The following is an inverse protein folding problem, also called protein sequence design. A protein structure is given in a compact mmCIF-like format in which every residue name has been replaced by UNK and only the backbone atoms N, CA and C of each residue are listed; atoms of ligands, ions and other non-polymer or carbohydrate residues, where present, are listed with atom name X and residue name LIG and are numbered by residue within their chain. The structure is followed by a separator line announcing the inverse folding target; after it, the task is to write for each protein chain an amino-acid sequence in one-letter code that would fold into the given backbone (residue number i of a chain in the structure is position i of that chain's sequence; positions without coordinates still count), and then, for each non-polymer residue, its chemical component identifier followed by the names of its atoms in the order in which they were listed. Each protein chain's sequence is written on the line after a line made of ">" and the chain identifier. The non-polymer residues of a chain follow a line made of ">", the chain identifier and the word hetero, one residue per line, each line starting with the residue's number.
data_IF_141225583666
#
_entry.id   IF_141225583666
#
_cell.length_a   1.000
_cell.length_b   1.000
_cell.length_c   1.000
_cell.angle_alpha   90.00
_cell.angle_beta   90.00
_cell.angle_gamma   90.00
#
_symmetry.space_group_name_H-M   'P 1'
#
loop_
_entity.id
_entity.type
_entity.pdbx_description
1 polymer ?
2 non-polymer ?
3 non-polymer ?
4 water ?
#
# COMPACT_ATOMS: atom_id res chain seq x y z
N UNK A 1 -3.76 11.53 28.93
CA UNK A 1 -5.07 10.88 28.72
C UNK A 1 -4.99 9.49 28.08
N UNK A 2 -5.80 8.58 28.60
CA UNK A 2 -5.83 7.17 28.16
C UNK A 2 -6.85 6.89 27.05
N UNK A 3 -6.38 6.31 25.96
CA UNK A 3 -7.24 5.99 24.82
C UNK A 3 -7.40 4.49 24.64
N UNK A 4 -8.22 4.13 23.66
CA UNK A 4 -8.51 2.73 23.43
C UNK A 4 -7.21 1.95 23.16
N UNK A 5 -7.18 0.70 23.59
CA UNK A 5 -5.97 -0.13 23.42
C UNK A 5 -6.34 -1.45 22.78
N UNK A 6 -5.41 -2.02 22.02
CA UNK A 6 -5.64 -3.31 21.42
C UNK A 6 -4.41 -4.17 21.60
N UNK A 7 -4.60 -5.48 21.47
CA UNK A 7 -3.49 -6.40 21.52
C UNK A 7 -3.07 -6.85 20.13
N UNK A 8 -1.79 -6.64 19.83
CA UNK A 8 -1.25 -7.04 18.54
C UNK A 8 -0.09 -7.98 18.81
N UNK A 9 0.00 -9.11 18.10
CA UNK A 9 1.14 -10.01 18.24
C UNK A 9 1.78 -10.34 16.88
N UNK A 10 3.10 -10.33 16.80
CA UNK A 10 3.77 -10.87 15.62
C UNK A 10 3.92 -12.36 15.80
N UNK A 11 3.30 -13.13 14.90
CA UNK A 11 3.27 -14.57 15.08
C UNK A 11 4.64 -15.18 14.77
N UNK A 12 4.85 -16.45 15.12
CA UNK A 12 6.18 -17.02 14.83
C UNK A 12 6.63 -16.93 13.38
N UNK A 13 5.76 -17.07 12.38
CA UNK A 13 6.21 -16.88 10.99
C UNK A 13 6.65 -15.43 10.77
N UNK A 14 6.01 -14.47 11.44
CA UNK A 14 6.46 -13.09 11.37
C UNK A 14 7.88 -12.91 11.92
N UNK A 15 8.17 -13.49 13.08
CA UNK A 15 9.50 -13.41 13.67
C UNK A 15 10.51 -14.08 12.74
N UNK A 16 10.19 -15.29 12.33
CA UNK A 16 11.08 -16.08 11.50
C UNK A 16 11.40 -15.39 10.19
N UNK A 17 10.45 -14.68 9.63
CA UNK A 17 10.66 -14.09 8.31
C UNK A 17 11.18 -12.66 8.38
N UNK A 18 11.56 -12.19 9.57
CA UNK A 18 12.17 -10.87 9.71
C UNK A 18 11.24 -9.71 9.37
N UNK A 19 10.01 -9.80 9.87
CA UNK A 19 8.99 -8.80 9.60
C UNK A 19 8.62 -8.00 10.84
N UNK A 20 9.34 -8.21 11.94
CA UNK A 20 9.01 -7.50 13.18
C UNK A 20 9.09 -5.98 13.02
N UNK A 21 10.23 -5.49 12.57
CA UNK A 21 10.42 -4.06 12.42
C UNK A 21 9.41 -3.43 11.48
N UNK A 22 9.19 -4.12 10.36
CA UNK A 22 8.27 -3.65 9.34
C UNK A 22 6.86 -3.46 9.89
N UNK A 23 6.41 -4.40 10.74
CA UNK A 23 5.09 -4.34 11.33
C UNK A 23 5.01 -3.16 12.33
N UNK A 24 5.95 -3.08 13.25
CA UNK A 24 6.02 -1.99 14.22
C UNK A 24 6.10 -0.62 13.52
N UNK A 25 6.95 -0.55 12.51
CA UNK A 25 7.10 0.67 11.71
C UNK A 25 5.76 1.15 11.15
N UNK A 26 4.93 0.22 10.70
CA UNK A 26 3.64 0.58 10.14
C UNK A 26 2.73 1.22 11.17
N UNK A 27 2.77 0.71 12.40
CA UNK A 27 1.97 1.25 13.47
C UNK A 27 2.46 2.59 13.99
N UNK A 28 3.78 2.80 14.02
CA UNK A 28 4.33 4.09 14.44
C UNK A 28 3.94 5.11 13.42
N UNK A 29 4.09 4.72 12.14
CA UNK A 29 3.80 5.59 11.02
C UNK A 29 2.38 6.06 11.02
N UNK A 30 1.47 5.18 11.43
CA UNK A 30 0.05 5.45 11.44
C UNK A 30 -0.31 6.50 12.48
N UNK A 31 0.52 6.57 13.54
CA UNK A 31 0.38 7.56 14.60
C UNK A 31 -0.05 6.94 15.92
N UNK A 32 -0.10 5.61 15.99
CA UNK A 32 -0.51 4.93 17.21
C UNK A 32 0.65 4.83 18.21
N UNK A 33 0.32 4.69 19.48
CA UNK A 33 1.30 4.69 20.57
C UNK A 33 1.57 3.30 21.13
N UNK A 34 2.85 2.94 21.24
CA UNK A 34 3.21 1.68 21.86
C UNK A 34 3.05 1.82 23.35
N UNK A 35 2.25 0.94 23.96
CA UNK A 35 2.01 0.98 25.40
C UNK A 35 2.60 -0.23 26.11
N UNK A 36 2.81 -1.30 25.37
CA UNK A 36 3.40 -2.48 25.96
C UNK A 36 4.04 -3.33 24.90
N UNK A 37 5.15 -3.93 25.25
CA UNK A 37 5.78 -4.89 24.35
C UNK A 37 6.64 -5.88 25.10
N UNK A 38 6.48 -7.15 24.76
CA UNK A 38 7.35 -8.17 25.31
C UNK A 38 7.58 -9.23 24.26
N UNK A 39 8.60 -10.04 24.48
CA UNK A 39 9.04 -11.04 23.54
C UNK A 39 9.18 -12.35 24.31
N UNK A 40 8.30 -13.31 24.03
CA UNK A 40 8.24 -14.57 24.77
C UNK A 40 7.91 -15.75 23.87
N UNK A 41 8.23 -16.95 24.33
CA UNK A 41 7.60 -18.14 23.79
C UNK A 41 6.54 -18.53 24.80
N UNK A 42 5.29 -18.17 24.51
CA UNK A 42 4.22 -18.39 25.47
C UNK A 42 3.84 -19.86 25.52
N UNK A 43 3.14 -20.21 26.60
CA UNK A 43 2.74 -21.59 26.82
C UNK A 43 1.53 -22.02 26.01
N UNK A 44 1.49 -23.31 25.67
CA UNK A 44 0.34 -23.88 24.99
C UNK A 44 -0.90 -23.54 25.78
N UNK A 45 -0.81 -23.58 27.10
CA UNK A 45 -1.98 -23.25 27.89
C UNK A 45 -2.41 -21.80 27.74
N UNK A 46 -1.45 -20.88 27.67
CA UNK A 46 -1.83 -19.49 27.42
C UNK A 46 -2.53 -19.31 26.07
N UNK A 47 -1.98 -19.96 25.05
CA UNK A 47 -2.58 -19.79 23.73
C UNK A 47 -3.96 -20.41 23.65
N UNK A 48 -4.15 -21.55 24.32
CA UNK A 48 -5.46 -22.19 24.34
C UNK A 48 -6.50 -21.22 24.90
N UNK A 49 -6.12 -20.47 25.93
CA UNK A 49 -7.02 -19.45 26.47
C UNK A 49 -7.17 -18.29 25.49
N UNK A 50 -6.08 -17.93 24.83
CA UNK A 50 -6.10 -16.80 23.91
C UNK A 50 -7.12 -16.99 22.77
N UNK A 51 -7.15 -18.23 22.27
CA UNK A 51 -8.03 -18.63 21.19
C UNK A 51 -9.24 -19.44 21.62
N UNK A 52 -9.74 -19.17 22.82
CA UNK A 52 -10.79 -19.99 23.42
C UNK A 52 -12.05 -20.10 22.54
N UNK A 53 -12.41 -19.06 21.81
CA UNK A 53 -13.63 -19.11 21.02
C UNK A 53 -13.55 -20.05 19.82
N UNK A 54 -12.36 -20.48 19.49
CA UNK A 54 -12.16 -21.39 18.38
C UNK A 54 -11.85 -22.80 18.87
N UNK A 55 -11.97 -23.02 20.17
CA UNK A 55 -11.56 -24.31 20.76
C UNK A 55 -12.18 -25.55 20.09
N UNK A 56 -13.33 -25.37 19.44
CA UNK A 56 -14.08 -26.46 18.82
C UNK A 56 -13.79 -26.61 17.31
N UNK A 57 -12.97 -25.70 16.78
CA UNK A 57 -12.57 -25.74 15.38
C UNK A 57 -11.51 -26.83 15.16
N UNK A 58 -11.53 -27.47 13.98
CA UNK A 58 -10.55 -28.53 13.71
C UNK A 58 -9.11 -28.06 13.64
N UNK A 59 -8.89 -26.80 13.26
CA UNK A 59 -7.54 -26.24 13.12
C UNK A 59 -7.02 -25.70 14.46
N UNK A 60 -7.88 -25.73 15.47
CA UNK A 60 -7.55 -25.18 16.78
C UNK A 60 -6.36 -25.83 17.48
N UNK A 61 -6.30 -27.17 17.53
CA UNK A 61 -5.15 -27.70 18.27
C UNK A 61 -3.82 -27.43 17.59
N UNK A 62 -3.75 -27.56 16.27
CA UNK A 62 -2.54 -27.26 15.53
C UNK A 62 -2.20 -25.80 15.73
N UNK A 63 -3.21 -24.95 15.69
CA UNK A 63 -3.03 -23.53 15.89
C UNK A 63 -2.39 -23.21 17.22
N UNK A 64 -2.89 -23.82 18.28
CA UNK A 64 -2.41 -23.52 19.62
C UNK A 64 -0.99 -24.02 19.90
N UNK A 65 -0.61 -25.15 19.33
CA UNK A 65 0.74 -25.65 19.54
C UNK A 65 1.73 -24.85 18.70
N UNK A 66 1.36 -24.59 17.45
CA UNK A 66 2.13 -23.73 16.56
C UNK A 66 2.39 -22.34 17.11
N UNK A 67 1.38 -21.71 17.68
CA UNK A 67 1.55 -20.38 18.20
C UNK A 67 2.43 -20.38 19.46
N UNK A 68 2.73 -21.57 19.98
CA UNK A 68 3.56 -21.67 21.18
C UNK A 68 4.90 -22.35 20.91
N UNK A 69 5.17 -22.62 19.65
CA UNK A 69 6.35 -23.37 19.26
C UNK A 69 7.58 -22.46 19.13
N UNK A 70 7.34 -21.15 19.06
CA UNK A 70 8.42 -20.19 18.89
C UNK A 70 8.11 -18.84 19.54
N UNK A 71 9.10 -17.94 19.59
CA UNK A 71 8.88 -16.63 20.20
C UNK A 71 7.88 -15.77 19.43
N UNK A 72 7.10 -14.97 20.16
CA UNK A 72 6.24 -13.99 19.51
C UNK A 72 6.50 -12.60 20.08
N UNK A 73 6.21 -11.57 19.32
CA UNK A 73 6.26 -10.24 19.88
C UNK A 73 4.86 -9.87 20.33
N UNK A 74 4.67 -9.71 21.64
CA UNK A 74 3.37 -9.29 22.18
C UNK A 74 3.35 -7.81 22.32
N UNK A 75 2.31 -7.16 21.77
CA UNK A 75 2.25 -5.71 21.84
C UNK A 75 0.89 -5.21 22.29
N UNK A 76 0.90 -4.04 22.92
CA UNK A 76 -0.32 -3.32 23.17
C UNK A 76 -0.19 -1.93 22.54
N UNK A 77 -1.09 -1.61 21.62
CA UNK A 77 -1.08 -0.30 20.93
C UNK A 77 -2.30 0.55 21.30
N UNK A 78 -2.08 1.85 21.37
CA UNK A 78 -3.09 2.76 21.91
C UNK A 78 -3.39 3.91 20.97
N UNK A 79 -4.67 4.22 20.83
CA UNK A 79 -5.11 5.31 19.99
C UNK A 79 -6.59 5.19 19.68
N UNK A 80 -7.19 6.27 19.23
CA UNK A 80 -8.60 6.28 18.90
C UNK A 80 -8.90 5.21 17.87
N UNK A 81 -9.81 4.30 18.18
CA UNK A 81 -10.25 3.29 17.24
C UNK A 81 -9.16 2.33 16.82
N UNK A 82 -8.21 2.11 17.72
CA UNK A 82 -7.06 1.30 17.36
C UNK A 82 -7.44 -0.17 17.16
N UNK A 83 -8.51 -0.63 17.80
CA UNK A 83 -8.94 -2.03 17.59
C UNK A 83 -9.39 -2.30 16.14
N UNK A 84 -10.38 -1.55 15.65
CA UNK A 84 -10.88 -1.79 14.30
C UNK A 84 -9.86 -1.31 13.24
N UNK A 85 -9.15 -0.24 13.52
CA UNK A 85 -8.19 0.28 12.55
C UNK A 85 -7.00 -0.67 12.39
N UNK A 86 -6.53 -1.27 13.48
CA UNK A 86 -5.46 -2.25 13.41
C UNK A 86 -5.85 -3.42 12.53
N UNK A 87 -7.12 -3.81 12.60
CA UNK A 87 -7.63 -4.91 11.77
C UNK A 87 -7.56 -4.58 10.30
N UNK A 88 -7.99 -3.37 9.97
CA UNK A 88 -7.93 -2.86 8.61
C UNK A 88 -6.49 -2.89 8.11
N UNK A 89 -5.56 -2.51 8.97
CA UNK A 89 -4.14 -2.49 8.61
C UNK A 89 -3.60 -3.89 8.38
N UNK A 90 -4.11 -4.85 9.15
CA UNK A 90 -3.71 -6.23 8.97
C UNK A 90 -4.20 -6.85 7.69
N UNK A 91 -5.44 -6.53 7.33
CA UNK A 91 -6.09 -7.15 6.20
C UNK A 91 -7.19 -8.06 6.71
N UNK A 92 -7.43 -9.14 6.00
CA UNK A 92 -8.44 -10.10 6.45
C UNK A 92 -7.76 -11.31 7.10
N UNK A 93 -8.54 -12.18 7.73
CA UNK A 93 -8.02 -13.41 8.33
C UNK A 93 -7.17 -14.21 7.32
N UNK A 94 -7.71 -14.37 6.12
CA UNK A 94 -6.99 -15.00 5.01
C UNK A 94 -6.26 -13.99 4.18
N UNK A 95 -4.93 -14.18 4.05
CA UNK A 95 -4.09 -13.34 3.19
C UNK A 95 -4.60 -13.24 1.77
N UNK A 96 -5.20 -14.33 1.31
CA UNK A 96 -5.77 -14.39 -0.02
C UNK A 96 -6.86 -13.36 -0.20
N UNK A 97 -7.54 -12.98 0.89
CA UNK A 97 -8.62 -12.00 0.85
C UNK A 97 -8.19 -10.58 1.26
N UNK A 98 -6.89 -10.42 1.55
CA UNK A 98 -6.32 -9.17 2.04
C UNK A 98 -5.78 -8.32 0.92
N UNK A 99 -6.01 -7.01 0.98
CA UNK A 99 -5.60 -6.13 -0.13
C UNK A 99 -4.13 -5.72 -0.04
N UNK A 100 -3.51 -5.48 -1.21
CA UNK A 100 -2.17 -4.91 -1.24
C UNK A 100 -2.18 -3.59 -0.46
N UNK A 101 -1.15 -3.37 0.33
CA UNK A 101 -1.16 -2.24 1.23
C UNK A 101 -1.38 -2.71 2.66
N UNK A 102 -2.10 -3.80 2.84
CA UNK A 102 -2.22 -4.35 4.19
C UNK A 102 -1.03 -5.28 4.47
N UNK A 103 -0.81 -5.56 5.76
CA UNK A 103 0.30 -6.38 6.23
C UNK A 103 0.20 -7.84 5.71
N UNK A 104 -0.94 -8.48 5.91
CA UNK A 104 -1.14 -9.80 5.34
C UNK A 104 -1.17 -9.78 3.82
N UNK A 105 -1.70 -8.71 3.26
CA UNK A 105 -1.78 -8.57 1.82
C UNK A 105 -0.41 -8.48 1.17
N UNK A 106 0.51 -7.73 1.79
CA UNK A 106 1.85 -7.56 1.22
C UNK A 106 2.79 -8.73 1.50
N UNK A 107 2.62 -9.43 2.60
CA UNK A 107 3.67 -10.35 3.02
C UNK A 107 3.38 -11.84 3.14
N UNK A 108 2.14 -12.30 3.07
CA UNK A 108 1.92 -13.74 3.29
C UNK A 108 0.83 -14.28 2.38
N UNK A 109 0.68 -15.62 2.35
CA UNK A 109 -0.21 -16.31 1.42
C UNK A 109 -1.34 -17.13 2.09
N UNK A 110 -1.03 -17.92 3.12
CA UNK A 110 -1.99 -18.87 3.73
C UNK A 110 -2.59 -18.45 5.06
N UNK A 111 -3.82 -18.89 5.33
CA UNK A 111 -4.51 -18.49 6.54
C UNK A 111 -3.75 -18.94 7.80
N UNK A 112 -3.13 -20.11 7.79
CA UNK A 112 -2.41 -20.62 8.95
C UNK A 112 -1.03 -19.98 9.16
N UNK A 113 -0.58 -19.23 8.17
CA UNK A 113 0.69 -18.53 8.28
C UNK A 113 0.44 -17.06 7.92
N UNK A 114 -0.29 -16.36 8.78
CA UNK A 114 -0.74 -15.00 8.47
C UNK A 114 -0.11 -13.98 9.39
N UNK A 115 1.09 -14.35 9.85
CA UNK A 115 2.11 -13.53 10.54
C UNK A 115 1.73 -12.57 11.65
N UNK A 116 0.46 -12.20 11.76
CA UNK A 116 0.10 -11.21 12.75
C UNK A 116 -1.27 -11.54 13.33
N UNK A 117 -1.48 -11.14 14.58
CA UNK A 117 -2.75 -11.22 15.26
C UNK A 117 -3.17 -9.85 15.75
N UNK A 118 -4.48 -9.60 15.79
CA UNK A 118 -5.02 -8.38 16.37
C UNK A 118 -6.37 -8.67 17.00
N UNK A 119 -6.64 -8.06 18.15
CA UNK A 119 -7.94 -8.22 18.80
C UNK A 119 -9.06 -7.77 17.85
N UNK A 120 -10.18 -8.48 17.85
CA UNK A 120 -11.30 -8.14 16.95
C UNK A 120 -12.37 -7.25 17.58
N UNK A 121 -12.24 -6.98 18.88
CA UNK A 121 -13.17 -6.06 19.54
C UNK A 121 -12.54 -5.53 20.79
N UNK A 122 -13.08 -4.42 21.27
CA UNK A 122 -12.67 -3.83 22.53
C UNK A 122 -12.79 -4.88 23.63
N UNK A 123 -13.85 -5.68 23.57
CA UNK A 123 -14.00 -6.73 24.56
C UNK A 123 -12.88 -7.79 24.48
N UNK A 124 -12.63 -8.31 23.29
CA UNK A 124 -11.52 -9.24 23.10
C UNK A 124 -10.20 -8.58 23.45
N UNK A 125 -10.02 -7.32 23.07
CA UNK A 125 -8.77 -6.63 23.37
C UNK A 125 -8.48 -6.52 24.86
N UNK A 126 -9.49 -6.19 25.65
CA UNK A 126 -9.28 -6.03 27.08
C UNK A 126 -8.89 -7.35 27.72
N UNK A 127 -9.46 -8.43 27.21
CA UNK A 127 -9.13 -9.76 27.75
C UNK A 127 -7.76 -10.22 27.32
N UNK A 128 -7.42 -9.99 26.06
CA UNK A 128 -6.14 -10.45 25.55
C UNK A 128 -5.01 -9.65 26.20
N UNK A 129 -5.19 -8.34 26.32
CA UNK A 129 -4.21 -7.51 27.01
C UNK A 129 -3.97 -8.00 28.43
N UNK A 130 -5.05 -8.30 29.16
CA UNK A 130 -4.93 -8.77 30.54
C UNK A 130 -4.29 -10.15 30.59
N UNK A 131 -4.48 -10.93 29.54
CA UNK A 131 -3.91 -12.26 29.47
C UNK A 131 -2.39 -12.26 29.26
N UNK A 132 -1.91 -11.36 28.41
CA UNK A 132 -0.50 -11.33 27.98
C UNK A 132 0.36 -10.36 28.80
N UNK A 133 -0.25 -9.33 29.39
CA UNK A 133 0.52 -8.35 30.14
C UNK A 133 0.08 -8.24 31.60
N UNK A 134 1.05 -8.08 32.49
CA UNK A 134 0.77 -7.69 33.85
C UNK A 134 0.57 -6.19 33.79
N UNK A 135 -0.39 -5.64 34.58
CA UNK A 135 -0.68 -4.20 34.63
C UNK A 135 0.57 -3.33 34.64
N UNK A 136 1.60 -3.75 35.35
CA UNK A 136 2.85 -3.00 35.45
C UNK A 136 3.59 -2.88 34.12
N UNK A 137 3.36 -3.82 33.22
CA UNK A 137 4.10 -3.84 31.97
C UNK A 137 3.52 -2.88 30.96
N UNK A 138 2.41 -2.22 31.31
CA UNK A 138 1.81 -1.24 30.42
C UNK A 138 2.35 0.14 30.81
N UNK A 139 3.00 0.83 29.88
CA UNK A 139 3.69 2.08 30.18
C UNK A 139 2.83 3.29 29.85
N UNK A 140 2.68 4.18 30.82
CA UNK A 140 1.96 5.42 30.62
C UNK A 140 2.92 6.56 30.29
N UNK A 141 2.72 7.17 29.13
CA UNK A 141 3.61 8.23 28.64
C UNK A 141 2.91 9.07 27.59
N UNK A 142 3.46 10.22 27.32
CA UNK A 142 2.88 11.15 26.37
C UNK A 142 3.75 11.29 25.13
N UNK A 143 3.20 10.97 23.96
CA UNK A 143 3.95 11.19 22.73
C UNK A 143 3.81 12.67 22.35
N UNK A 144 4.93 13.35 22.14
CA UNK A 144 4.89 14.79 21.94
C UNK A 144 4.27 15.18 20.62
N UNK A 145 4.32 14.30 19.63
CA UNK A 145 3.63 14.61 18.39
C UNK A 145 2.09 14.47 18.52
N UNK A 146 1.60 14.11 19.69
CA UNK A 146 0.18 13.81 19.88
C UNK A 146 -0.71 14.95 19.42
N UNK A 147 -0.25 16.17 19.62
CA UNK A 147 -1.05 17.31 19.25
C UNK A 147 -1.16 17.48 17.73
N UNK A 148 -0.36 16.71 16.97
CA UNK A 148 -0.48 16.71 15.52
C UNK A 148 -1.25 15.50 15.01
N UNK A 149 -1.55 14.57 15.90
CA UNK A 149 -2.35 13.43 15.54
C UNK A 149 -3.80 13.64 16.01
N UNK A 150 -3.95 14.30 17.15
CA UNK A 150 -5.29 14.50 17.71
C UNK A 150 -5.59 15.99 17.90
N UNK A 151 -6.76 16.40 17.43
CA UNK A 151 -7.28 17.75 17.64
C UNK A 151 -7.46 18.01 19.14
N UNK B 1 4.21 -29.99 -2.48
CA UNK B 1 5.53 -29.71 -3.04
C UNK B 1 5.44 -28.78 -4.24
N UNK B 2 4.87 -29.24 -5.34
CA UNK B 2 4.81 -28.38 -6.53
C UNK B 2 3.53 -27.56 -6.53
N UNK B 3 3.68 -26.24 -6.63
CA UNK B 3 2.52 -25.38 -6.62
C UNK B 3 2.28 -24.67 -7.93
N UNK B 4 1.17 -23.96 -7.97
CA UNK B 4 0.70 -23.24 -9.12
C UNK B 4 1.73 -22.21 -9.59
N UNK B 5 1.80 -21.98 -10.91
CA UNK B 5 2.77 -21.05 -11.46
C UNK B 5 2.12 -20.05 -12.41
N UNK B 6 2.69 -18.86 -12.48
CA UNK B 6 2.17 -17.87 -13.40
C UNK B 6 3.29 -17.17 -14.16
N UNK B 7 2.93 -16.54 -15.28
CA UNK B 7 3.91 -15.78 -16.03
C UNK B 7 3.73 -14.28 -15.72
N UNK B 8 4.82 -13.63 -15.28
CA UNK B 8 4.82 -12.20 -14.96
C UNK B 8 5.88 -11.56 -15.83
N UNK B 9 5.58 -10.44 -16.47
CA UNK B 9 6.60 -9.74 -17.23
C UNK B 9 6.70 -8.27 -16.84
N UNK B 10 7.93 -7.79 -16.68
CA UNK B 10 8.11 -6.37 -16.54
C UNK B 10 8.14 -5.78 -17.95
N UNK B 11 7.18 -4.93 -18.28
CA UNK B 11 7.06 -4.41 -19.64
C UNK B 11 8.13 -3.34 -19.92
N UNK B 12 8.31 -2.95 -21.19
CA UNK B 12 9.34 -1.97 -21.52
C UNK B 12 9.23 -0.64 -20.75
N UNK B 13 8.05 -0.12 -20.47
CA UNK B 13 8.01 1.08 -19.63
C UNK B 13 8.52 0.82 -18.20
N UNK B 14 8.28 -0.38 -17.69
CA UNK B 14 8.82 -0.77 -16.40
C UNK B 14 10.34 -0.81 -16.36
N UNK B 15 10.93 -1.42 -17.38
CA UNK B 15 12.37 -1.49 -17.48
C UNK B 15 12.96 -0.08 -17.56
N UNK B 16 12.40 0.72 -18.47
CA UNK B 16 12.85 2.09 -18.76
C UNK B 16 12.75 3.00 -17.55
N UNK B 17 11.74 2.80 -16.72
CA UNK B 17 11.52 3.67 -15.58
C UNK B 17 12.18 3.14 -14.33
N UNK B 18 13.00 2.10 -14.47
CA UNK B 18 13.77 1.57 -13.35
C UNK B 18 12.94 0.95 -12.23
N UNK B 19 11.93 0.15 -12.59
CA UNK B 19 11.03 -0.45 -11.61
C UNK B 19 11.19 -1.98 -11.49
N UNK B 20 12.19 -2.55 -12.15
CA UNK B 20 12.39 -4.02 -12.11
C UNK B 20 12.56 -4.53 -10.68
N UNK B 21 13.53 -3.96 -9.96
CA UNK B 21 13.81 -4.37 -8.60
C UNK B 21 12.59 -4.18 -7.70
N UNK B 22 11.90 -3.05 -7.86
CA UNK B 22 10.72 -2.80 -7.03
C UNK B 22 9.64 -3.85 -7.20
N UNK B 23 9.43 -4.27 -8.45
CA UNK B 23 8.44 -5.27 -8.74
C UNK B 23 8.84 -6.63 -8.20
N UNK B 24 10.07 -7.05 -8.50
CA UNK B 24 10.54 -8.35 -7.99
C UNK B 24 10.48 -8.40 -6.47
N UNK B 25 10.95 -7.34 -5.84
CA UNK B 25 10.92 -7.21 -4.40
C UNK B 25 9.50 -7.39 -3.85
N UNK B 26 8.50 -6.86 -4.55
CA UNK B 26 7.14 -7.00 -4.06
C UNK B 26 6.72 -8.48 -4.05
N UNK B 27 7.13 -9.24 -5.06
CA UNK B 27 6.82 -10.69 -5.13
C UNK B 27 7.63 -11.53 -4.13
N UNK B 28 8.87 -11.16 -3.86
CA UNK B 28 9.68 -11.88 -2.86
C UNK B 28 9.03 -11.63 -1.48
N UNK B 29 8.65 -10.39 -1.21
CA UNK B 29 8.06 -10.04 0.08
C UNK B 29 6.78 -10.83 0.37
N UNK B 30 5.97 -11.05 -0.65
CA UNK B 30 4.69 -11.75 -0.54
C UNK B 30 4.88 -13.23 -0.18
N UNK B 31 6.03 -13.77 -0.58
CA UNK B 31 6.37 -15.14 -0.24
C UNK B 31 6.39 -16.06 -1.45
N UNK B 32 6.24 -15.52 -2.66
CA UNK B 32 6.21 -16.37 -3.83
C UNK B 32 7.61 -16.73 -4.24
N UNK B 33 7.74 -17.85 -4.95
CA UNK B 33 9.04 -18.40 -5.34
C UNK B 33 9.36 -18.15 -6.80
N UNK B 34 10.55 -17.61 -7.09
CA UNK B 34 10.99 -17.43 -8.46
C UNK B 34 11.41 -18.77 -9.07
N UNK B 35 10.80 -19.13 -10.20
CA UNK B 35 11.13 -20.39 -10.87
C UNK B 35 11.81 -20.15 -12.19
N UNK B 36 11.64 -18.95 -12.73
CA UNK B 36 12.30 -18.63 -13.97
C UNK B 36 12.47 -17.15 -14.23
N UNK B 37 13.58 -16.74 -14.84
CA UNK B 37 13.71 -15.34 -15.24
C UNK B 37 14.69 -15.18 -16.38
N UNK B 38 14.30 -14.39 -17.38
CA UNK B 38 15.22 -14.04 -18.46
C UNK B 38 14.93 -12.61 -18.88
N UNK B 39 15.87 -12.03 -19.61
CA UNK B 39 15.84 -10.64 -20.00
C UNK B 39 16.10 -10.60 -21.47
N UNK B 40 15.07 -10.25 -22.22
CA UNK B 40 15.14 -10.29 -23.68
C UNK B 40 14.35 -9.16 -24.32
N UNK B 41 14.70 -8.87 -25.56
CA UNK B 41 13.81 -8.12 -26.43
C UNK B 41 13.20 -9.14 -27.36
N UNK B 42 11.96 -9.51 -27.07
CA UNK B 42 11.28 -10.55 -27.83
C UNK B 42 10.84 -10.10 -29.21
N UNK B 43 10.54 -11.08 -30.07
CA UNK B 43 10.13 -10.80 -31.44
C UNK B 43 8.66 -10.38 -31.49
N UNK B 44 8.32 -9.55 -32.47
CA UNK B 44 6.93 -9.17 -32.72
C UNK B 44 6.09 -10.44 -32.83
N UNK B 45 6.66 -11.45 -33.48
CA UNK B 45 5.95 -12.70 -33.66
C UNK B 45 5.69 -13.43 -32.35
N UNK B 46 6.67 -13.43 -31.46
CA UNK B 46 6.44 -14.04 -30.14
C UNK B 46 5.30 -13.30 -29.43
N UNK B 47 5.29 -11.97 -29.48
CA UNK B 47 4.24 -11.20 -28.81
C UNK B 47 2.87 -11.39 -29.44
N UNK B 48 2.83 -11.50 -30.76
CA UNK B 48 1.54 -11.74 -31.42
C UNK B 48 0.90 -13.01 -30.86
N UNK B 49 1.74 -14.03 -30.64
CA UNK B 49 1.28 -15.27 -30.02
C UNK B 49 0.95 -15.10 -28.54
N UNK B 50 1.76 -14.29 -27.86
CA UNK B 50 1.57 -14.06 -26.42
C UNK B 50 0.18 -13.48 -26.18
N UNK B 51 -0.20 -12.56 -27.06
CA UNK B 51 -1.49 -11.89 -26.97
C UNK B 51 -2.52 -12.38 -28.00
N UNK B 52 -2.44 -13.65 -28.42
CA UNK B 52 -3.28 -14.17 -29.54
C UNK B 52 -4.78 -14.01 -29.32
N UNK B 53 -5.26 -14.13 -28.08
CA UNK B 53 -6.70 -14.03 -27.79
C UNK B 53 -7.23 -12.60 -27.97
N UNK B 54 -6.33 -11.64 -28.11
CA UNK B 54 -6.68 -10.24 -28.27
C UNK B 54 -6.55 -9.77 -29.71
N UNK B 55 -6.32 -10.73 -30.58
CA UNK B 55 -6.02 -10.52 -31.99
C UNK B 55 -7.01 -9.60 -32.72
N UNK B 56 -8.25 -9.53 -32.21
CA UNK B 56 -9.31 -8.75 -32.87
C UNK B 56 -9.47 -7.34 -32.30
N UNK B 57 -8.72 -6.99 -31.26
CA UNK B 57 -8.77 -5.64 -30.72
C UNK B 57 -8.04 -4.66 -31.60
N UNK B 58 -8.53 -3.42 -31.67
CA UNK B 58 -7.87 -2.41 -32.50
C UNK B 58 -6.48 -2.07 -31.97
N UNK B 59 -6.28 -2.23 -30.66
CA UNK B 59 -5.00 -1.92 -30.03
C UNK B 59 -4.00 -3.08 -30.11
N UNK B 60 -4.44 -4.21 -30.64
CA UNK B 60 -3.61 -5.41 -30.70
C UNK B 60 -2.33 -5.15 -31.52
N UNK B 61 -2.45 -4.56 -32.73
CA UNK B 61 -1.21 -4.41 -33.50
C UNK B 61 -0.24 -3.43 -32.85
N UNK B 62 -0.75 -2.33 -32.29
CA UNK B 62 0.15 -1.42 -31.59
C UNK B 62 0.81 -2.07 -30.38
N UNK B 63 0.02 -2.83 -29.64
CA UNK B 63 0.47 -3.53 -28.45
C UNK B 63 1.63 -4.49 -28.72
N UNK B 64 1.52 -5.30 -29.77
CA UNK B 64 2.53 -6.29 -30.03
C UNK B 64 3.87 -5.68 -30.46
N UNK B 65 3.86 -4.58 -31.21
CA UNK B 65 5.14 -3.97 -31.59
C UNK B 65 5.73 -3.21 -30.40
N UNK B 66 4.91 -2.46 -29.66
CA UNK B 66 5.42 -1.84 -28.45
C UNK B 66 6.03 -2.85 -27.47
N UNK B 67 5.36 -3.98 -27.25
CA UNK B 67 5.88 -4.97 -26.33
C UNK B 67 7.13 -5.67 -26.87
N UNK B 68 7.45 -5.42 -28.13
CA UNK B 68 8.64 -6.02 -28.77
C UNK B 68 9.70 -4.97 -29.13
N UNK B 69 9.46 -3.72 -28.74
CA UNK B 69 10.32 -2.61 -29.12
C UNK B 69 11.52 -2.44 -28.18
N UNK B 70 11.44 -3.07 -27.02
CA UNK B 70 12.49 -2.97 -26.02
C UNK B 70 12.58 -4.21 -25.17
N UNK B 71 13.61 -4.29 -24.33
CA UNK B 71 13.80 -5.43 -23.44
C UNK B 71 12.70 -5.50 -22.40
N UNK B 72 12.32 -6.72 -22.05
CA UNK B 72 11.40 -7.00 -20.97
C UNK B 72 12.01 -8.02 -20.02
N UNK B 73 11.56 -8.01 -18.78
CA UNK B 73 11.96 -9.07 -17.88
C UNK B 73 10.85 -10.13 -17.88
N UNK B 74 11.17 -11.32 -18.38
CA UNK B 74 10.25 -12.46 -18.39
C UNK B 74 10.50 -13.28 -17.12
N UNK B 75 9.43 -13.55 -16.38
CA UNK B 75 9.51 -14.30 -15.13
C UNK B 75 8.46 -15.40 -14.97
N UNK B 76 8.82 -16.43 -14.20
CA UNK B 76 7.84 -17.41 -13.76
C UNK B 76 7.84 -17.47 -12.23
N UNK B 77 6.69 -17.21 -11.62
CA UNK B 77 6.56 -17.24 -10.16
C UNK B 77 5.66 -18.38 -9.68
N UNK B 78 5.96 -18.94 -8.51
CA UNK B 78 5.28 -20.16 -8.06
C UNK B 78 4.70 -20.00 -6.65
N UNK B 79 3.49 -20.47 -6.42
CA UNK B 79 2.91 -20.40 -5.09
C UNK B 79 1.41 -20.58 -5.12
N UNK B 80 0.80 -20.87 -3.97
CA UNK B 80 -0.65 -21.05 -3.92
C UNK B 80 -1.42 -19.85 -4.47
N UNK B 81 -2.25 -20.08 -5.46
CA UNK B 81 -3.11 -19.05 -5.98
C UNK B 81 -2.34 -17.91 -6.59
N UNK B 82 -1.15 -18.19 -7.09
CA UNK B 82 -0.30 -17.12 -7.57
C UNK B 82 -0.86 -16.45 -8.83
N UNK B 83 -1.66 -17.15 -9.63
CA UNK B 83 -2.22 -16.51 -10.83
C UNK B 83 -3.13 -15.33 -10.47
N UNK B 84 -4.14 -15.59 -9.66
CA UNK B 84 -5.09 -14.57 -9.26
C UNK B 84 -4.45 -13.56 -8.30
N UNK B 85 -3.59 -14.03 -7.40
CA UNK B 85 -3.00 -13.14 -6.44
C UNK B 85 -2.03 -12.17 -7.11
N UNK B 86 -1.27 -12.64 -8.11
CA UNK B 86 -0.39 -11.74 -8.85
C UNK B 86 -1.17 -10.60 -9.51
N UNK B 87 -2.37 -10.93 -9.99
CA UNK B 87 -3.26 -9.97 -10.64
C UNK B 87 -3.69 -8.90 -9.65
N UNK B 88 -4.06 -9.35 -8.47
CA UNK B 88 -4.43 -8.47 -7.38
C UNK B 88 -3.30 -7.50 -7.02
N UNK B 89 -2.09 -8.03 -6.96
CA UNK B 89 -0.92 -7.25 -6.62
C UNK B 89 -0.65 -6.23 -7.71
N UNK B 90 -0.95 -6.58 -8.95
CA UNK B 90 -0.80 -5.66 -10.08
C UNK B 90 -1.82 -4.51 -10.05
N UNK B 91 -3.06 -4.83 -9.70
CA UNK B 91 -4.17 -3.91 -9.75
C UNK B 91 -5.10 -4.35 -10.87
N UNK B 92 -5.79 -3.42 -11.52
CA UNK B 92 -6.68 -3.77 -12.63
C UNK B 92 -5.93 -3.46 -13.92
N UNK B 93 -6.51 -3.90 -15.03
CA UNK B 93 -5.95 -3.62 -16.33
C UNK B 93 -5.66 -2.14 -16.53
N UNK B 94 -6.63 -1.29 -16.18
CA UNK B 94 -6.43 0.14 -16.27
C UNK B 94 -5.89 0.68 -14.96
N UNK B 95 -4.74 1.35 -15.02
CA UNK B 95 -4.20 1.99 -13.81
C UNK B 95 -5.24 2.90 -13.17
N UNK B 96 -6.10 3.51 -13.98
CA UNK B 96 -7.17 4.38 -13.47
C UNK B 96 -8.13 3.65 -12.54
N UNK B 97 -8.27 2.33 -12.73
CA UNK B 97 -9.15 1.50 -11.91
C UNK B 97 -8.38 0.74 -10.81
N UNK B 98 -7.06 0.97 -10.70
CA UNK B 98 -6.20 0.25 -9.74
C UNK B 98 -6.03 1.02 -8.44
N UNK B 99 -6.05 0.30 -7.32
CA UNK B 99 -5.99 0.89 -5.99
C UNK B 99 -4.55 1.21 -5.57
N UNK B 100 -4.37 2.25 -4.74
CA UNK B 100 -3.07 2.52 -4.12
C UNK B 100 -2.62 1.28 -3.37
N UNK B 101 -1.33 0.94 -3.44
CA UNK B 101 -0.86 -0.33 -2.89
C UNK B 101 -0.57 -1.36 -3.97
N UNK B 102 -1.30 -1.28 -5.07
CA UNK B 102 -0.99 -2.15 -6.19
C UNK B 102 0.10 -1.50 -7.05
N UNK B 103 0.73 -2.32 -7.88
CA UNK B 103 1.82 -1.90 -8.74
C UNK B 103 1.37 -0.83 -9.75
N UNK B 104 0.31 -1.10 -10.50
CA UNK B 104 -0.24 -0.10 -11.40
C UNK B 104 -0.81 1.10 -10.66
N UNK B 105 -1.34 0.86 -9.47
CA UNK B 105 -1.89 1.93 -8.67
C UNK B 105 -0.86 2.93 -8.20
N UNK B 106 0.29 2.42 -7.76
CA UNK B 106 1.35 3.27 -7.23
C UNK B 106 2.15 3.94 -8.35
N UNK B 107 2.27 3.28 -9.50
CA UNK B 107 3.26 3.70 -10.51
C UNK B 107 2.75 4.16 -11.89
N UNK B 108 1.48 3.98 -12.24
CA UNK B 108 1.10 4.34 -13.60
C UNK B 108 -0.20 5.04 -13.75
N UNK B 109 -0.39 5.58 -14.95
CA UNK B 109 -1.55 6.41 -15.27
C UNK B 109 -2.37 5.81 -16.40
N UNK B 110 -1.71 5.42 -17.50
CA UNK B 110 -2.44 5.00 -18.72
C UNK B 110 -2.48 3.49 -18.97
N UNK B 111 -3.53 3.01 -19.62
CA UNK B 111 -3.70 1.58 -19.85
C UNK B 111 -2.59 1.06 -20.76
N UNK B 112 -2.16 1.88 -21.72
CA UNK B 112 -1.14 1.46 -22.65
C UNK B 112 0.26 1.47 -22.08
N UNK B 113 0.41 2.08 -20.91
CA UNK B 113 1.67 2.13 -20.19
C UNK B 113 1.46 1.65 -18.75
N UNK B 114 1.18 0.34 -18.58
CA UNK B 114 0.81 -0.18 -17.26
C UNK B 114 1.85 -1.19 -16.71
N UNK B 115 3.09 -1.01 -17.17
CA UNK B 115 4.36 -1.61 -16.71
C UNK B 115 4.50 -3.09 -16.42
N UNK B 116 3.42 -3.81 -16.25
CA UNK B 116 3.58 -5.21 -15.88
C UNK B 116 2.52 -6.06 -16.54
N UNK B 117 2.83 -7.33 -16.80
CA UNK B 117 1.85 -8.25 -17.32
C UNK B 117 1.78 -9.45 -16.40
N UNK B 118 0.59 -10.03 -16.29
CA UNK B 118 0.40 -11.26 -15.56
C UNK B 118 -0.69 -12.09 -16.21
N UNK B 119 -0.48 -13.40 -16.21
CA UNK B 119 -1.46 -14.32 -16.72
C UNK B 119 -2.79 -14.14 -16.00
N UNK B 120 -3.87 -14.27 -16.75
CA UNK B 120 -5.22 -14.11 -16.19
C UNK B 120 -5.85 -15.46 -15.77
N UNK B 121 -5.20 -16.58 -16.06
CA UNK B 121 -5.71 -17.88 -15.60
C UNK B 121 -4.59 -18.93 -15.57
N UNK B 122 -4.83 -20.01 -14.82
CA UNK B 122 -3.91 -21.13 -14.81
C UNK B 122 -3.67 -21.63 -16.24
N UNK B 123 -4.70 -21.68 -17.06
CA UNK B 123 -4.56 -22.09 -18.46
C UNK B 123 -3.71 -21.19 -19.31
N UNK B 124 -3.99 -19.90 -19.31
CA UNK B 124 -3.11 -18.96 -20.02
C UNK B 124 -1.65 -19.01 -19.46
N UNK B 125 -1.52 -19.11 -18.15
CA UNK B 125 -0.20 -19.16 -17.53
C UNK B 125 0.56 -20.37 -18.06
N UNK B 126 -0.11 -21.51 -18.20
CA UNK B 126 0.62 -22.68 -18.68
C UNK B 126 1.10 -22.43 -20.11
N UNK B 127 0.31 -21.71 -20.89
CA UNK B 127 0.74 -21.42 -22.25
C UNK B 127 1.82 -20.35 -22.30
N UNK B 128 1.67 -19.31 -21.49
CA UNK B 128 2.63 -18.21 -21.56
C UNK B 128 4.01 -18.63 -21.04
N UNK B 129 4.02 -19.35 -19.94
CA UNK B 129 5.27 -19.86 -19.41
C UNK B 129 5.97 -20.72 -20.48
N UNK B 130 5.20 -21.59 -21.12
CA UNK B 130 5.75 -22.48 -22.15
C UNK B 130 6.19 -21.68 -23.37
N UNK B 131 5.53 -20.55 -23.61
CA UNK B 131 5.89 -19.71 -24.74
C UNK B 131 7.24 -19.02 -24.53
N UNK B 132 7.48 -18.56 -23.30
CA UNK B 132 8.63 -17.75 -22.97
C UNK B 132 9.82 -18.53 -22.40
N UNK B 133 9.54 -19.68 -21.80
CA UNK B 133 10.63 -20.47 -21.21
C UNK B 133 10.74 -21.87 -21.79
N UNK B 134 11.98 -22.30 -21.98
CA UNK B 134 12.32 -23.68 -22.26
C UNK B 134 12.32 -24.44 -20.94
N UNK B 135 11.83 -25.69 -20.95
CA UNK B 135 11.80 -26.55 -19.76
C UNK B 135 13.11 -26.47 -18.99
N UNK B 136 14.25 -26.41 -19.70
CA UNK B 136 15.56 -26.34 -19.04
C UNK B 136 15.78 -25.04 -18.26
N UNK B 137 15.10 -23.97 -18.67
CA UNK B 137 15.29 -22.67 -18.07
C UNK B 137 14.48 -22.47 -16.80
N UNK B 138 13.64 -23.44 -16.46
CA UNK B 138 12.83 -23.39 -15.23
C UNK B 138 13.44 -24.07 -14.01
N UNK B 139 13.62 -23.31 -12.94
CA UNK B 139 14.32 -23.88 -11.83
C UNK B 139 13.35 -24.38 -10.78
N UNK B 140 13.49 -25.65 -10.44
CA UNK B 140 12.74 -26.29 -9.38
C UNK B 140 13.62 -26.33 -8.14
N UNK B 141 13.18 -25.74 -7.04
CA UNK B 141 13.99 -25.64 -5.83
C UNK B 141 13.16 -25.40 -4.60
N UNK B 142 13.78 -25.61 -3.44
CA UNK B 142 13.05 -25.43 -2.18
C UNK B 142 13.59 -24.22 -1.40
N UNK B 143 12.72 -23.25 -1.16
CA UNK B 143 13.04 -22.10 -0.34
C UNK B 143 12.92 -22.49 1.11
N UNK B 144 13.96 -22.26 1.93
CA UNK B 144 13.90 -22.79 3.29
C UNK B 144 12.87 -22.11 4.17
N UNK B 145 12.50 -20.86 3.92
CA UNK B 145 11.41 -20.27 4.69
C UNK B 145 10.03 -20.83 4.27
N UNK B 146 9.99 -21.75 3.30
CA UNK B 146 8.72 -22.24 2.76
C UNK B 146 7.85 -22.77 3.93
N UNK B 147 8.48 -23.37 4.93
CA UNK B 147 7.72 -23.94 6.02
C UNK B 147 7.07 -22.88 6.95
N UNK B 148 7.42 -21.61 6.80
CA UNK B 148 6.77 -20.53 7.54
C UNK B 148 5.76 -19.81 6.66
N UNK B 149 5.73 -20.15 5.38
CA UNK B 149 4.75 -19.58 4.47
C UNK B 149 3.55 -20.51 4.26
N UNK B 150 3.83 -21.82 4.28
CA UNK B 150 2.82 -22.87 4.06
C UNK B 150 2.69 -23.87 5.21
N UNK B 151 1.48 -24.15 5.68
CA UNK B 151 1.32 -25.22 6.67
C UNK B 151 1.78 -26.54 6.07
N UNK C 1 0.90 19.89 -24.85
CA UNK C 1 1.83 19.48 -23.80
C UNK C 1 1.23 19.79 -22.42
N UNK C 2 0.17 20.62 -22.39
CA UNK C 2 -0.41 20.99 -21.09
C UNK C 2 -1.53 20.05 -20.65
N UNK C 3 -1.38 19.47 -19.46
CA UNK C 3 -2.36 18.52 -18.97
C UNK C 3 -3.11 19.07 -17.75
N UNK C 4 -4.07 18.30 -17.26
CA UNK C 4 -4.90 18.70 -16.14
C UNK C 4 -4.06 19.02 -14.91
N UNK C 5 -4.51 19.97 -14.10
CA UNK C 5 -3.74 20.36 -12.92
C UNK C 5 -4.62 20.33 -11.70
N UNK C 6 -3.99 20.02 -10.56
CA UNK C 6 -4.69 20.01 -9.29
C UNK C 6 -3.81 20.69 -8.24
N UNK C 7 -4.43 21.12 -7.16
CA UNK C 7 -3.70 21.73 -6.05
C UNK C 7 -3.54 20.74 -4.92
N UNK C 8 -2.31 20.49 -4.48
CA UNK C 8 -2.11 19.58 -3.37
C UNK C 8 -1.35 20.36 -2.30
N UNK C 9 -1.76 20.24 -1.04
CA UNK C 9 -1.00 20.88 0.04
C UNK C 9 -0.67 19.86 1.14
N UNK C 10 0.56 19.90 1.63
CA UNK C 10 0.89 19.17 2.84
C UNK C 10 0.51 20.04 4.06
N UNK C 11 -0.41 19.57 4.88
CA UNK C 11 -0.95 20.38 5.95
C UNK C 11 0.07 20.56 7.09
N UNK C 12 -0.19 21.47 8.04
CA UNK C 12 0.80 21.69 9.11
C UNK C 12 1.15 20.41 9.87
N UNK C 13 0.20 19.48 10.11
CA UNK C 13 0.55 18.19 10.74
C UNK C 13 1.47 17.32 9.87
N UNK C 14 1.29 17.40 8.57
CA UNK C 14 2.15 16.71 7.63
C UNK C 14 3.57 17.22 7.73
N UNK C 15 3.72 18.54 7.77
CA UNK C 15 5.06 19.14 7.90
C UNK C 15 5.71 18.74 9.24
N UNK C 16 4.97 18.89 10.34
CA UNK C 16 5.45 18.62 11.68
C UNK C 16 5.90 17.18 11.86
N UNK C 17 5.22 16.27 11.18
CA UNK C 17 5.50 14.85 11.34
C UNK C 17 6.49 14.36 10.30
N UNK C 18 7.12 15.27 9.55
CA UNK C 18 8.15 14.86 8.59
C UNK C 18 7.71 13.99 7.43
N UNK C 19 6.58 14.37 6.83
CA UNK C 19 6.02 13.60 5.75
C UNK C 19 6.06 14.29 4.39
N UNK C 20 6.74 15.42 4.31
CA UNK C 20 6.82 16.14 3.04
C UNK C 20 7.41 15.28 1.92
N UNK C 21 8.62 14.77 2.14
CA UNK C 21 9.31 13.98 1.13
C UNK C 21 8.52 12.74 0.75
N UNK C 22 7.98 12.08 1.77
CA UNK C 22 7.19 10.86 1.58
C UNK C 22 5.97 11.14 0.70
N UNK C 23 5.32 12.29 0.90
CA UNK C 23 4.14 12.63 0.10
C UNK C 23 4.51 12.92 -1.36
N UNK C 24 5.49 13.78 -1.55
CA UNK C 24 5.98 14.12 -2.88
C UNK C 24 6.48 12.88 -3.66
N UNK C 25 7.24 12.04 -2.98
CA UNK C 25 7.75 10.82 -3.57
C UNK C 25 6.63 9.97 -4.17
N UNK C 26 5.50 9.90 -3.50
CA UNK C 26 4.38 9.11 -3.99
C UNK C 26 3.87 9.70 -5.30
N UNK C 27 3.85 11.03 -5.38
CA UNK C 27 3.41 11.68 -6.60
C UNK C 27 4.43 11.55 -7.72
N UNK C 28 5.73 11.57 -7.41
CA UNK C 28 6.70 11.36 -8.47
C UNK C 28 6.63 9.94 -9.00
N UNK C 29 6.54 8.96 -8.10
CA UNK C 29 6.49 7.52 -8.44
C UNK C 29 5.28 7.21 -9.32
N UNK C 30 4.18 7.90 -9.03
CA UNK C 30 2.93 7.68 -9.77
C UNK C 30 3.08 8.16 -11.19
N UNK C 31 3.97 9.12 -11.41
CA UNK C 31 4.23 9.57 -12.77
C UNK C 31 3.74 10.98 -13.04
N UNK C 32 3.30 11.67 -11.99
CA UNK C 32 2.80 13.03 -12.17
C UNK C 32 3.96 14.01 -12.23
N UNK C 33 3.71 15.14 -12.86
CA UNK C 33 4.73 16.16 -13.07
C UNK C 33 4.48 17.31 -12.09
N UNK C 34 5.52 17.74 -11.39
CA UNK C 34 5.42 18.88 -10.49
C UNK C 34 5.38 20.15 -11.28
N UNK C 35 4.35 21.00 -11.06
CA UNK C 35 4.28 22.26 -11.82
C UNK C 35 4.50 23.49 -10.96
N UNK C 36 4.26 23.39 -9.66
CA UNK C 36 4.48 24.55 -8.80
C UNK C 36 4.69 24.10 -7.38
N UNK C 37 5.57 24.77 -6.65
CA UNK C 37 5.75 24.47 -5.23
C UNK C 37 6.29 25.66 -4.48
N UNK C 38 5.68 25.93 -3.35
CA UNK C 38 6.15 26.93 -2.43
C UNK C 38 5.87 26.48 -1.00
N UNK C 39 6.53 27.12 -0.06
CA UNK C 39 6.50 26.76 1.33
C UNK C 39 6.20 28.01 2.13
N UNK C 40 5.01 28.07 2.73
CA UNK C 40 4.55 29.24 3.45
C UNK C 40 3.74 28.90 4.68
N UNK C 41 3.67 29.84 5.59
CA UNK C 41 2.63 29.85 6.59
C UNK C 41 1.64 30.88 6.11
N UNK C 42 0.55 30.44 5.50
CA UNK C 42 -0.44 31.35 4.90
C UNK C 42 -1.28 32.03 5.97
N UNK C 43 -1.96 33.12 5.59
CA UNK C 43 -2.77 33.88 6.55
C UNK C 43 -4.08 33.13 6.77
N UNK C 44 -4.65 33.30 7.97
CA UNK C 44 -5.95 32.73 8.31
C UNK C 44 -6.97 33.08 7.23
N UNK C 45 -6.88 34.29 6.73
CA UNK C 45 -7.77 34.76 5.67
C UNK C 45 -7.60 34.05 4.34
N UNK C 46 -6.34 33.75 3.98
CA UNK C 46 -6.12 32.98 2.77
C UNK C 46 -6.85 31.64 2.92
N UNK C 47 -6.74 31.05 4.09
CA UNK C 47 -7.37 29.78 4.32
C UNK C 47 -8.91 29.90 4.31
N UNK C 48 -9.45 31.01 4.85
CA UNK C 48 -10.89 31.25 4.85
C UNK C 48 -11.43 31.18 3.43
N UNK C 49 -10.68 31.78 2.50
CA UNK C 49 -11.05 31.73 1.09
C UNK C 49 -10.85 30.34 0.51
N UNK C 50 -9.77 29.66 0.92
CA UNK C 50 -9.47 28.34 0.41
C UNK C 50 -10.63 27.41 0.71
N UNK C 51 -11.15 27.54 1.92
CA UNK C 51 -12.26 26.73 2.40
C UNK C 51 -13.60 27.49 2.41
N UNK C 52 -13.77 28.47 1.54
CA UNK C 52 -14.93 29.36 1.60
C UNK C 52 -16.26 28.59 1.56
N UNK C 53 -16.27 27.49 0.83
CA UNK C 53 -17.50 26.72 0.69
C UNK C 53 -17.87 26.05 2.00
N UNK C 54 -16.97 26.06 2.98
CA UNK C 54 -17.27 25.44 4.26
C UNK C 54 -17.58 26.48 5.37
N UNK C 55 -17.72 27.76 4.99
CA UNK C 55 -17.88 28.86 5.96
C UNK C 55 -19.00 28.65 6.98
N UNK C 56 -20.00 27.84 6.62
CA UNK C 56 -21.15 27.66 7.51
C UNK C 56 -21.05 26.41 8.38
N UNK C 57 -20.00 25.59 8.21
CA UNK C 57 -19.78 24.42 9.06
C UNK C 57 -19.25 24.83 10.42
N UNK C 58 -19.60 24.10 11.47
CA UNK C 58 -19.13 24.50 12.80
C UNK C 58 -17.61 24.38 12.98
N UNK C 59 -16.95 23.48 12.25
CA UNK C 59 -15.50 23.29 12.36
C UNK C 59 -14.67 24.25 11.51
N UNK C 60 -15.34 25.08 10.72
CA UNK C 60 -14.66 25.99 9.80
C UNK C 60 -13.69 27.02 10.39
N UNK C 61 -14.07 27.77 11.43
CA UNK C 61 -13.11 28.79 11.88
C UNK C 61 -11.85 28.16 12.52
N UNK C 62 -12.03 27.08 13.27
CA UNK C 62 -10.95 26.32 13.86
C UNK C 62 -10.07 25.73 12.76
N UNK C 63 -10.70 25.22 11.70
CA UNK C 63 -10.01 24.63 10.55
C UNK C 63 -9.07 25.65 9.95
N UNK C 64 -9.59 26.85 9.79
CA UNK C 64 -8.86 27.94 9.17
C UNK C 64 -7.71 28.41 10.06
N UNK C 65 -7.91 28.37 11.37
CA UNK C 65 -6.83 28.80 12.25
C UNK C 65 -5.75 27.76 12.32
N UNK C 66 -6.15 26.50 12.47
CA UNK C 66 -5.20 25.42 12.45
C UNK C 66 -4.39 25.40 11.14
N UNK C 67 -5.06 25.57 9.99
CA UNK C 67 -4.37 25.51 8.71
C UNK C 67 -3.43 26.69 8.44
N UNK C 68 -3.51 27.72 9.28
CA UNK C 68 -2.64 28.90 9.13
C UNK C 68 -1.70 29.00 10.31
N UNK C 69 -1.72 28.01 11.19
CA UNK C 69 -0.95 28.07 12.42
C UNK C 69 0.52 27.67 12.28
N UNK C 70 0.85 27.02 11.16
CA UNK C 70 2.20 26.56 10.91
C UNK C 70 2.42 26.55 9.40
N UNK C 71 3.67 26.34 8.96
CA UNK C 71 3.97 26.28 7.53
C UNK C 71 3.33 25.08 6.79
N UNK C 72 2.93 25.30 5.53
CA UNK C 72 2.47 24.22 4.66
C UNK C 72 3.24 24.22 3.32
N UNK C 73 3.32 23.05 2.69
CA UNK C 73 3.87 22.96 1.34
C UNK C 73 2.70 22.97 0.38
N UNK C 74 2.63 24.04 -0.42
CA UNK C 74 1.64 24.21 -1.44
C UNK C 74 2.18 23.69 -2.76
N UNK C 75 1.42 22.83 -3.43
CA UNK C 75 1.90 22.26 -4.68
C UNK C 75 0.84 22.29 -5.77
N UNK C 76 1.32 22.34 -6.99
CA UNK C 76 0.47 22.13 -8.12
C UNK C 76 1.03 20.95 -8.91
N UNK C 77 0.20 19.91 -9.08
CA UNK C 77 0.61 18.72 -9.82
C UNK C 77 -0.16 18.55 -11.13
N UNK C 78 0.53 18.04 -12.16
CA UNK C 78 -0.02 17.99 -13.52
C UNK C 78 0.04 16.59 -14.17
N UNK C 79 -1.04 16.19 -14.83
CA UNK C 79 -1.08 14.91 -15.52
C UNK C 79 -2.52 14.49 -15.80
N UNK C 80 -2.71 13.53 -16.70
CA UNK C 80 -4.06 13.04 -17.05
C UNK C 80 -4.82 12.56 -15.82
N UNK C 81 -6.00 13.13 -15.58
CA UNK C 81 -6.86 12.70 -14.49
C UNK C 81 -6.27 12.90 -13.10
N UNK C 82 -5.40 13.89 -12.98
CA UNK C 82 -4.68 14.09 -11.73
C UNK C 82 -5.54 14.55 -10.56
N UNK C 83 -6.65 15.26 -10.83
CA UNK C 83 -7.52 15.71 -9.73
C UNK C 83 -8.12 14.55 -8.96
N UNK C 84 -8.83 13.68 -9.67
CA UNK C 84 -9.49 12.55 -9.02
C UNK C 84 -8.45 11.49 -8.56
N UNK C 85 -7.38 11.30 -9.31
CA UNK C 85 -6.42 10.27 -8.91
C UNK C 85 -5.73 10.68 -7.61
N UNK C 86 -5.42 11.96 -7.48
CA UNK C 86 -4.83 12.45 -6.24
C UNK C 86 -5.76 12.16 -5.06
N UNK C 87 -7.06 12.26 -5.30
CA UNK C 87 -8.02 11.99 -4.25
C UNK C 87 -7.92 10.52 -3.88
N UNK C 88 -7.85 9.66 -4.88
CA UNK C 88 -7.70 8.24 -4.62
C UNK C 88 -6.45 7.96 -3.80
N UNK C 89 -5.34 8.63 -4.14
CA UNK C 89 -4.07 8.45 -3.45
C UNK C 89 -4.12 8.94 -1.99
N UNK C 90 -4.86 10.02 -1.75
CA UNK C 90 -5.04 10.55 -0.40
C UNK C 90 -5.90 9.63 0.50
N UNK C 91 -6.95 9.07 -0.08
CA UNK C 91 -7.88 8.31 0.73
C UNK C 91 -9.19 9.05 0.84
N UNK C 92 -9.87 8.92 1.97
CA UNK C 92 -11.12 9.63 2.18
C UNK C 92 -10.83 10.82 3.08
N UNK C 93 -11.81 11.70 3.21
CA UNK C 93 -11.73 12.84 4.11
C UNK C 93 -11.38 12.37 5.52
N UNK C 94 -12.07 11.31 5.94
CA UNK C 94 -11.76 10.71 7.22
C UNK C 94 -10.73 9.58 7.04
N UNK C 95 -9.57 9.70 7.71
CA UNK C 95 -8.54 8.67 7.73
C UNK C 95 -9.11 7.32 8.17
N UNK C 96 -10.13 7.36 9.02
CA UNK C 96 -10.76 6.12 9.47
C UNK C 96 -11.35 5.35 8.29
N UNK C 97 -11.72 6.07 7.22
CA UNK C 97 -12.31 5.45 6.03
C UNK C 97 -11.27 5.26 4.92
N UNK C 98 -10.02 5.62 5.20
CA UNK C 98 -9.00 5.54 4.17
C UNK C 98 -8.31 4.17 4.21
N UNK C 99 -8.05 3.61 3.04
CA UNK C 99 -7.50 2.29 2.96
C UNK C 99 -5.99 2.32 3.14
N UNK C 100 -5.43 1.23 3.67
CA UNK C 100 -3.99 1.07 3.73
C UNK C 100 -3.48 1.19 2.31
N UNK C 101 -2.36 1.86 2.11
CA UNK C 101 -1.89 2.16 0.78
C UNK C 101 -2.10 3.61 0.40
N UNK C 102 -3.15 4.22 0.93
CA UNK C 102 -3.36 5.64 0.71
C UNK C 102 -2.59 6.45 1.73
N UNK C 103 -2.40 7.73 1.45
CA UNK C 103 -1.62 8.59 2.33
C UNK C 103 -2.29 8.75 3.71
N UNK C 104 -3.56 9.13 3.75
CA UNK C 104 -4.29 9.18 5.03
C UNK C 104 -4.44 7.81 5.67
N UNK C 105 -4.57 6.77 4.85
CA UNK C 105 -4.70 5.43 5.39
C UNK C 105 -3.47 4.99 6.14
N UNK C 106 -2.30 5.27 5.58
CA UNK C 106 -1.04 4.86 6.19
C UNK C 106 -0.54 5.74 7.33
N UNK C 107 -0.86 7.04 7.33
CA UNK C 107 -0.18 7.94 8.25
C UNK C 107 -1.00 8.67 9.30
N UNK C 108 -2.34 8.66 9.20
CA UNK C 108 -3.09 9.43 10.19
C UNK C 108 -4.39 8.78 10.65
N UNK C 109 -4.97 9.35 11.69
CA UNK C 109 -6.12 8.77 12.36
C UNK C 109 -7.40 9.61 12.38
N UNK C 110 -7.27 10.89 12.69
CA UNK C 110 -8.43 11.77 12.94
C UNK C 110 -8.75 12.69 11.77
N UNK C 111 -10.02 13.03 11.61
CA UNK C 111 -10.44 13.83 10.45
C UNK C 111 -9.80 15.21 10.44
N UNK C 112 -9.62 15.81 11.61
CA UNK C 112 -9.03 17.13 11.73
C UNK C 112 -7.51 17.15 11.60
N UNK C 113 -6.89 15.98 11.61
CA UNK C 113 -5.44 15.88 11.44
C UNK C 113 -5.14 14.89 10.32
N UNK C 114 -5.47 15.26 9.07
CA UNK C 114 -5.38 14.31 7.96
C UNK C 114 -4.33 14.69 6.91
N UNK C 115 -3.31 15.37 7.42
CA UNK C 115 -2.02 15.67 6.80
C UNK C 115 -1.91 16.19 5.38
N UNK C 116 -2.93 16.04 4.58
CA UNK C 116 -2.80 16.44 3.19
C UNK C 116 -4.12 17.03 2.68
N UNK C 117 -4.02 17.93 1.71
CA UNK C 117 -5.21 18.45 1.05
C UNK C 117 -5.09 18.20 -0.44
N UNK C 118 -6.24 17.97 -1.09
CA UNK C 118 -6.29 17.86 -2.54
C UNK C 118 -7.61 18.40 -3.07
N UNK C 119 -7.55 19.09 -4.19
CA UNK C 119 -8.75 19.63 -4.84
C UNK C 119 -9.75 18.52 -5.14
N UNK C 120 -11.04 18.79 -4.98
CA UNK C 120 -12.02 17.73 -5.22
C UNK C 120 -12.60 17.76 -6.65
N UNK C 121 -12.26 18.77 -7.41
CA UNK C 121 -12.69 18.84 -8.81
C UNK C 121 -11.81 19.75 -9.60
N UNK C 122 -11.82 19.60 -10.92
CA UNK C 122 -11.06 20.53 -11.76
C UNK C 122 -11.39 22.00 -11.51
N UNK C 123 -12.67 22.30 -11.33
CA UNK C 123 -13.06 23.67 -11.08
C UNK C 123 -12.49 24.16 -9.71
N UNK C 124 -12.64 23.37 -8.65
CA UNK C 124 -12.00 23.74 -7.36
C UNK C 124 -10.51 23.86 -7.54
N UNK C 125 -9.93 22.96 -8.33
CA UNK C 125 -8.50 23.00 -8.57
C UNK C 125 -8.11 24.32 -9.23
N UNK C 126 -8.90 24.79 -10.19
CA UNK C 126 -8.56 26.03 -10.87
C UNK C 126 -8.61 27.21 -9.92
N UNK C 127 -9.55 27.15 -8.99
CA UNK C 127 -9.67 28.23 -8.01
C UNK C 127 -8.55 28.15 -6.97
N UNK C 128 -8.22 26.95 -6.51
CA UNK C 128 -7.21 26.85 -5.46
C UNK C 128 -5.80 27.22 -5.96
N UNK C 129 -5.46 26.75 -7.14
CA UNK C 129 -4.21 27.11 -7.77
C UNK C 129 -4.04 28.63 -7.94
N UNK C 130 -5.06 29.32 -8.42
CA UNK C 130 -4.97 30.76 -8.63
C UNK C 130 -4.87 31.46 -7.29
N UNK C 131 -5.45 30.86 -6.26
CA UNK C 131 -5.38 31.45 -4.94
C UNK C 131 -3.98 31.34 -4.31
N UNK C 132 -3.32 30.20 -4.48
CA UNK C 132 -2.06 29.93 -3.79
C UNK C 132 -0.86 30.27 -4.67
N UNK C 133 -1.06 30.26 -5.98
CA UNK C 133 0.05 30.53 -6.91
C UNK C 133 -0.16 31.73 -7.84
N UNK C 134 0.92 32.45 -8.06
CA UNK C 134 1.00 33.43 -9.13
C UNK C 134 1.26 32.70 -10.44
N UNK C 135 0.62 33.13 -11.54
CA UNK C 135 0.84 32.54 -12.87
C UNK C 135 2.30 32.24 -13.19
N UNK C 136 3.21 33.16 -12.83
CA UNK C 136 4.63 32.98 -13.08
C UNK C 136 5.20 31.80 -12.31
N UNK C 137 4.58 31.44 -11.20
CA UNK C 137 5.14 30.40 -10.35
C UNK C 137 4.82 28.97 -10.85
N UNK C 138 4.03 28.85 -11.92
CA UNK C 138 3.73 27.56 -12.48
C UNK C 138 4.74 27.30 -13.60
N UNK C 139 5.49 26.23 -13.48
CA UNK C 139 6.60 26.00 -14.38
C UNK C 139 6.25 25.09 -15.55
N UNK C 140 6.54 25.59 -16.74
CA UNK C 140 6.34 24.79 -17.92
C UNK C 140 7.65 24.10 -18.32
N UNK C 141 7.61 22.77 -18.36
CA UNK C 141 8.79 21.99 -18.66
C UNK C 141 8.36 20.58 -19.10
N UNK C 142 9.29 19.86 -19.72
CA UNK C 142 9.01 18.52 -20.23
C UNK C 142 9.74 17.43 -19.45
N UNK C 143 8.99 16.52 -18.83
CA UNK C 143 9.66 15.40 -18.19
C UNK C 143 9.99 14.37 -19.27
N UNK C 144 11.26 13.97 -19.40
CA UNK C 144 11.65 13.11 -20.52
C UNK C 144 11.11 11.67 -20.41
N UNK C 145 10.83 11.19 -19.21
CA UNK C 145 10.21 9.87 -19.08
C UNK C 145 8.74 9.86 -19.49
N UNK C 146 8.21 11.01 -19.90
CA UNK C 146 6.78 11.14 -20.22
C UNK C 146 6.36 10.09 -21.25
N UNK C 147 7.24 9.80 -22.20
CA UNK C 147 6.88 8.87 -23.26
C UNK C 147 6.76 7.44 -22.76
N UNK C 148 7.19 7.20 -21.52
CA UNK C 148 6.98 5.89 -20.92
C UNK C 148 5.78 5.87 -19.96
N UNK C 149 5.21 7.04 -19.71
CA UNK C 149 4.01 7.19 -18.90
C UNK C 149 2.77 7.36 -19.78
N UNK C 150 2.97 8.03 -20.90
CA UNK C 150 1.85 8.31 -21.81
C UNK C 150 2.12 7.72 -23.17
N UNK C 151 1.12 7.00 -23.66
CA UNK C 151 1.13 6.43 -25.00
C UNK C 151 1.25 7.55 -26.04
#
# INVERSE_FOLDING_TARGET
>A
MVRERTFIAVKPDGVQRGLIGEIIKRFEAKGFKLAGMKYIQASEDLLKQHYIDLADKPFYPGLCKYMSSGPVVAMCWEGTGVVKTARVMMGETRPADSKPGTIRGDFCIEVGRNIIHGSDSVESANKEIALWFKPEELVSWTQTNESWIYE
>B
MVRERTFIAVKPDGVQRGLIGEIIKRFEAKGFKLAGMKYIQASEDLLKQHYIDLADKPFYPGLCKYMSSGPVVAMCWEGTGVVKTARVMMGETRPADSKPGTIRGDFCIEVGRNIIHGSDSVESANKEIALWFKPEELVSWTQTNESWIYE
>C
MVRERTFIAVKPDGVQRGLIGEIIKRFEAKGFKLAGMKYIQASEDLLKQHYIDLADKPFYPGLCKYMSSGPVVAMCWEGTGVVKTARVMMGETRPADSKPGTIRGDFCIEVGRNIIHGSDSVESANKEIALWFKPEELVSWTQTNESWIYE
#
